data_IF_645754694830
#
_entry.id   IF_645754694830
#
_cell.length_a   1.000
_cell.length_b   1.000
_cell.length_c   1.000
_cell.angle_alpha   90.00
_cell.angle_beta   90.00
_cell.angle_gamma   90.00
#
_symmetry.space_group_name_H-M   'P 1'
#
loop_
_entity.id
_entity.type
_entity.pdbx_description
1 polymer ?
#
# COMPACT_ATOMS: atom_id res chain seq x y z
N UNK A 1 16.91 -12.68 -31.57
CA UNK A 1 16.23 -12.29 -29.79
C UNK A 1 17.54 -13.32 -29.39
N UNK A 2 17.90 -12.50 -28.59
CA UNK A 2 19.12 -12.58 -26.58
C UNK A 2 18.32 -12.64 -25.89
N UNK A 3 18.72 -14.42 -24.85
CA UNK A 3 17.96 -14.44 -23.81
C UNK A 3 19.18 -14.48 -22.62
N UNK A 4 19.09 -13.56 -21.41
CA UNK A 4 19.99 -13.64 -20.52
C UNK A 4 19.10 -14.04 -18.58
N UNK A 5 20.03 -14.97 -18.27
CA UNK A 5 19.40 -15.27 -17.16
C UNK A 5 19.88 -14.11 -16.05
N UNK A 6 19.02 -13.98 -15.59
CA UNK A 6 19.49 -12.83 -14.61
C UNK A 6 19.40 -13.32 -12.77
N UNK A 7 18.26 -14.34 -12.86
CA UNK A 7 18.59 -15.15 -11.62
C UNK A 7 17.69 -16.31 -11.55
N UNK A 8 17.73 -17.06 -10.64
CA UNK A 8 16.58 -18.48 -11.02
C UNK A 8 15.25 -17.99 -10.91
N UNK A 9 14.87 -16.69 -10.55
CA UNK A 9 13.67 -16.65 -10.54
C UNK A 9 13.25 -15.17 -11.73
N UNK A 10 14.41 -15.10 -12.19
CA UNK A 10 14.21 -13.88 -13.31
C UNK A 10 15.02 -13.88 -14.96
N UNK A 11 14.42 -14.23 -15.98
CA UNK A 11 14.90 -13.85 -17.29
C UNK A 11 14.57 -12.53 -18.02
N UNK A 12 16.08 -12.12 -18.28
CA UNK A 12 15.70 -10.64 -19.50
C UNK A 12 15.77 -11.57 -20.85
N UNK A 13 15.13 -11.12 -21.83
CA UNK A 13 14.87 -10.98 -23.17
C UNK A 13 15.43 -9.62 -24.18
N UNK A 14 15.91 -9.81 -24.63
CA UNK A 14 16.23 -8.36 -25.60
C UNK A 14 15.32 -8.90 -27.13
N UNK A 15 14.31 -8.37 -27.31
CA UNK A 15 13.89 -8.37 -29.14
C UNK A 15 14.43 -7.57 -29.54
N UNK A 16 14.87 -7.13 -30.98
CA UNK A 16 15.39 -6.40 -31.92
C UNK A 16 14.17 -6.16 -33.12
N UNK A 17 14.42 -4.81 -33.65
CA UNK A 17 13.50 -5.03 -35.00
C UNK A 17 13.20 -6.21 -35.69
N UNK A 18 14.26 -6.74 -36.62
CA UNK A 18 14.31 -8.04 -36.86
C UNK A 18 13.44 -8.99 -36.41
N UNK A 19 13.51 -9.36 -35.08
CA UNK A 19 12.72 -9.69 -34.39
C UNK A 19 10.86 -9.84 -34.02
N UNK A 20 10.86 -8.59 -34.09
CA UNK A 20 9.94 -8.10 -33.78
C UNK A 20 8.80 -7.89 -35.60
N UNK A 21 9.22 -8.06 -36.58
CA UNK A 21 8.87 -7.74 -37.40
C UNK A 21 8.94 -9.43 -38.48
N UNK A 22 9.91 -10.33 -38.15
CA UNK A 22 9.76 -11.47 -38.26
C UNK A 22 8.72 -12.31 -38.05
N UNK A 23 8.03 -11.89 -36.96
CA UNK A 23 7.05 -12.55 -36.23
C UNK A 23 5.97 -11.73 -36.21
N UNK A 24 5.80 -10.58 -37.17
CA UNK A 24 4.49 -9.88 -37.06
C UNK A 24 3.80 -9.06 -35.47
N UNK A 25 4.82 -8.95 -34.94
CA UNK A 25 4.47 -8.25 -33.42
C UNK A 25 4.61 -6.82 -33.37
N UNK A 26 3.98 -6.11 -33.24
CA UNK A 26 3.72 -4.57 -32.82
C UNK A 26 3.78 -4.43 -31.03
N UNK A 27 4.03 -3.41 -30.16
CA UNK A 27 4.77 -3.18 -29.09
C UNK A 27 3.38 -3.44 -28.57
N UNK A 28 2.17 -2.38 -28.99
CA UNK A 28 0.82 -2.36 -28.81
C UNK A 28 0.24 -3.66 -28.61
N UNK A 29 0.54 -4.90 -29.21
CA UNK A 29 -0.25 -6.55 -28.96
C UNK A 29 0.49 -6.89 -28.39
N UNK A 30 1.71 -6.89 -27.09
CA UNK A 30 2.18 -7.16 -26.11
C UNK A 30 1.93 -7.00 -25.08
N UNK A 31 1.36 -6.13 -24.83
CA UNK A 31 0.71 -5.51 -23.84
C UNK A 31 -0.89 -6.05 -23.85
N UNK A 32 -1.63 -6.25 -24.75
CA UNK A 32 -2.62 -6.60 -24.84
C UNK A 32 -3.09 -8.28 -24.56
N UNK A 33 -1.67 -9.09 -24.50
CA UNK A 33 -1.84 -10.69 -24.23
C UNK A 33 -2.61 -11.60 -25.31
N UNK A 34 -2.42 -10.96 -26.56
CA UNK A 34 -2.90 -11.82 -27.82
C UNK A 34 -1.94 -12.79 -27.49
N UNK A 35 -2.70 -13.78 -28.13
CA UNK A 35 -2.50 -15.27 -28.82
C UNK A 35 -1.00 -15.52 -28.97
N UNK A 36 -0.76 -14.80 -29.89
CA UNK A 36 0.72 -14.64 -30.77
C UNK A 36 1.59 -14.19 -29.72
N UNK A 37 1.59 -13.32 -28.97
CA UNK A 37 2.30 -13.02 -27.68
C UNK A 37 2.35 -13.65 -26.44
N UNK A 38 1.18 -14.78 -26.34
CA UNK A 38 1.23 -16.13 -25.67
C UNK A 38 2.60 -16.77 -25.62
N UNK A 39 2.36 -17.33 -27.45
CA UNK A 39 2.64 -18.13 -27.75
C UNK A 39 4.62 -17.92 -27.61
N UNK A 40 5.13 -16.48 -27.88
CA UNK A 40 6.35 -15.94 -27.88
C UNK A 40 6.77 -16.18 -26.25
N UNK A 41 6.04 -15.95 -25.39
CA UNK A 41 6.39 -16.27 -24.30
C UNK A 41 6.45 -17.73 -23.82
N UNK A 42 5.62 -18.27 -24.22
CA UNK A 42 5.88 -20.38 -24.06
C UNK A 42 7.26 -20.25 -24.67
N UNK A 43 7.84 -19.74 -25.94
CA UNK A 43 8.63 -20.30 -26.53
C UNK A 43 9.63 -19.65 -26.03
N UNK A 44 10.03 -18.72 -25.72
CA UNK A 44 11.08 -18.11 -24.54
C UNK A 44 11.50 -18.69 -23.25
N UNK A 45 10.83 -19.19 -22.58
CA UNK A 45 10.25 -20.04 -21.34
C UNK A 45 10.95 -21.23 -21.57
N UNK A 46 10.86 -21.60 -22.91
CA UNK A 46 11.07 -23.23 -23.23
C UNK A 46 12.33 -22.88 -23.54
N UNK A 47 12.71 -22.41 -23.80
CA UNK A 47 13.92 -22.01 -24.44
C UNK A 47 15.51 -21.54 -23.15
N UNK A 48 14.60 -20.96 -22.08
CA UNK A 48 15.60 -20.32 -21.03
C UNK A 48 15.45 -22.07 -20.36
N UNK A 49 14.10 -22.72 -20.27
CA UNK A 49 14.58 -23.61 -19.56
C UNK A 49 15.45 -25.08 -20.07
N UNK A 50 15.41 -24.98 -21.84
CA UNK A 50 16.61 -26.05 -21.81
C UNK A 50 17.60 -25.39 -21.47
N UNK A 51 18.13 -23.76 -22.26
CA UNK A 51 19.13 -23.68 -21.80
C UNK A 51 20.02 -22.84 -20.37
N UNK A 52 19.06 -22.83 -19.67
CA UNK A 52 19.43 -22.16 -18.37
C UNK A 52 18.97 -22.72 -17.18
N UNK A 53 17.91 -23.91 -17.07
CA UNK A 53 17.43 -24.46 -16.10
C UNK A 53 15.74 -23.51 -15.63
N UNK A 54 15.74 -23.00 -16.24
CA UNK A 54 14.43 -22.06 -15.23
C UNK A 54 12.92 -22.54 -15.93
N UNK A 55 12.63 -23.51 -14.66
CA UNK A 55 11.25 -24.22 -14.37
C UNK A 55 10.38 -23.16 -14.30
N UNK A 56 9.61 -23.08 -14.98
CA UNK A 56 8.21 -22.06 -14.93
C UNK A 56 6.97 -23.09 -15.30
N UNK A 57 6.88 -24.20 -15.18
CA UNK A 57 5.66 -25.07 -15.43
C UNK A 57 4.54 -24.69 -14.49
N UNK A 58 3.35 -24.46 -14.69
CA UNK A 58 2.53 -24.07 -13.47
C UNK A 58 2.72 -22.99 -12.25
N UNK A 59 3.56 -22.35 -12.86
CA UNK A 59 3.49 -21.03 -11.66
C UNK A 59 3.42 -19.66 -12.29
N UNK A 60 2.97 -18.87 -12.00
CA UNK A 60 2.35 -17.52 -12.26
C UNK A 60 3.64 -16.65 -12.86
N UNK A 61 3.66 -16.00 -14.39
CA UNK A 61 4.94 -15.05 -14.21
C UNK A 61 4.18 -14.08 -14.62
N UNK A 62 4.87 -13.10 -14.06
CA UNK A 62 5.04 -11.55 -15.16
C UNK A 62 6.10 -10.86 -15.34
N UNK A 63 4.99 -10.18 -16.88
CA UNK A 63 5.88 -10.17 -17.51
C UNK A 63 6.40 -8.29 -17.93
N UNK A 64 7.24 -7.88 -17.90
CA UNK A 64 7.57 -6.15 -17.95
C UNK A 64 8.14 -6.12 -19.34
N UNK A 65 7.70 -5.25 -19.99
CA UNK A 65 7.48 -4.83 -21.51
C UNK A 65 8.60 -3.18 -21.57
N UNK A 66 10.15 -3.20 -21.27
CA UNK A 66 10.72 -2.08 -21.54
C UNK A 66 10.94 -1.78 -22.74
N UNK A 67 10.57 -0.44 -23.33
CA UNK A 67 10.76 -0.25 -24.63
C UNK A 67 12.24 0.72 -24.92
N UNK A 68 13.05 0.36 -24.98
CA UNK A 68 14.51 1.08 -25.41
C UNK A 68 14.52 1.79 -26.43
N UNK A 69 13.75 1.74 -27.83
CA UNK A 69 13.61 2.69 -28.82
C UNK A 69 12.36 2.05 -29.53
N UNK A 70 12.19 2.60 -30.32
CA UNK A 70 10.93 2.23 -31.54
C UNK A 70 10.52 0.91 -31.92
N UNK A 71 11.74 0.54 -32.22
CA UNK A 71 12.62 -0.56 -32.68
C UNK A 71 13.48 -1.81 -31.81
N UNK A 72 12.99 -1.69 -30.67
CA UNK A 72 14.10 -2.44 -29.80
C UNK A 72 13.03 -2.29 -28.47
N UNK A 73 12.65 -3.80 -27.64
CA UNK A 73 11.86 -3.93 -26.75
C UNK A 73 13.05 -4.91 -25.66
N UNK A 74 12.72 -4.45 -24.52
CA UNK A 74 13.30 -5.44 -23.51
C UNK A 74 12.52 -5.86 -22.98
N UNK A 75 12.04 -7.21 -22.57
CA UNK A 75 10.81 -8.15 -21.88
C UNK A 75 11.88 -8.39 -20.79
N UNK A 76 11.40 -8.45 -19.44
CA UNK A 76 11.95 -9.40 -18.34
C UNK A 76 10.48 -9.97 -17.38
N UNK A 77 11.06 -10.97 -17.34
CA UNK A 77 9.92 -12.29 -17.06
C UNK A 77 10.30 -12.82 -15.66
N UNK A 78 9.63 -12.27 -14.41
CA UNK A 78 9.72 -13.07 -13.44
C UNK A 78 8.79 -13.86 -12.92
N UNK A 79 9.26 -15.19 -12.05
CA UNK A 79 8.44 -16.05 -11.64
C UNK A 79 7.94 -15.33 -10.33
N UNK A 80 6.36 -15.23 -9.90
CA UNK A 80 5.60 -14.74 -9.34
C UNK A 80 5.06 -16.10 -8.57
N UNK A 81 5.87 -16.45 -7.39
CA UNK A 81 5.80 -17.21 -6.28
C UNK A 81 4.08 -16.85 -5.40
N UNK A 82 3.88 -16.24 -5.18
CA UNK A 82 2.36 -15.72 -4.99
C UNK A 82 1.39 -14.55 -6.06
N UNK A 83 0.49 -15.57 -6.76
CA UNK A 83 -0.38 -14.35 -7.74
C UNK A 83 -1.52 -13.28 -6.63
N UNK A 84 -1.48 -13.80 -5.55
CA UNK A 84 -2.56 -13.10 -4.97
C UNK A 84 -2.33 -11.56 -4.51
N UNK A 85 -0.74 -11.46 -4.24
CA UNK A 85 -0.05 -10.34 -3.81
C UNK A 85 -0.11 -9.51 -4.99
N UNK A 86 0.21 -9.61 -6.71
CA UNK A 86 0.12 -9.25 -7.37
C UNK A 86 -1.86 -8.23 -7.79
N UNK A 87 -2.76 -9.22 -7.46
CA UNK A 87 -4.34 -9.01 -7.62
C UNK A 87 -4.83 -7.17 -7.25
N UNK A 88 -3.86 -7.26 -6.37
CA UNK A 88 -4.44 -5.65 -5.21
C UNK A 88 -3.74 -4.41 -6.17
N UNK A 89 -2.88 -4.57 -6.47
CA UNK A 89 -2.02 -3.76 -7.82
C UNK A 89 -2.61 -3.62 -9.17
N UNK A 90 -3.21 -4.85 -9.65
CA UNK A 90 -3.58 -4.74 -11.12
C UNK A 90 -5.38 -4.45 -11.42
N UNK A 91 -5.90 -4.32 -9.70
CA UNK A 91 -6.93 -3.88 -9.77
C UNK A 91 -7.30 -2.40 -10.71
N UNK A 92 -6.08 -1.64 -10.40
CA UNK A 92 -6.38 -0.73 -10.94
C UNK A 92 -6.32 0.01 -12.33
N UNK A 93 -5.76 -1.45 -12.79
CA UNK A 93 -5.03 -0.86 -14.77
C UNK A 93 -6.65 -1.92 -15.88
N UNK A 94 -7.30 -2.42 -14.78
CA UNK A 94 -8.28 -3.35 -15.89
C UNK A 94 -9.11 -2.37 -15.95
N UNK A 95 -9.67 -1.70 -16.98
CA UNK A 95 -10.85 -0.97 -17.50
C UNK A 95 -12.38 -2.10 -17.47
N UNK A 96 -12.52 -2.43 -16.44
CA UNK A 96 -13.83 -2.72 -16.01
C UNK A 96 -14.82 -2.08 -17.33
N UNK A 97 -15.61 -2.72 -17.47
CA UNK A 97 -16.58 -2.28 -18.25
C UNK A 97 -17.69 -1.66 -17.55
N UNK A 98 -17.74 -0.26 -17.67
CA UNK A 98 -18.60 0.03 -16.88
C UNK A 98 -20.29 -0.42 -17.51
N UNK A 99 -20.64 -1.18 -16.95
CA UNK A 99 -22.26 -1.48 -17.06
C UNK A 99 -22.77 -0.45 -16.17
N UNK A 100 -23.55 0.23 -17.08
CA UNK A 100 -24.58 1.82 -16.35
C UNK A 100 -25.43 0.69 -15.34
N UNK A 101 -25.32 0.76 -14.03
CA UNK A 101 -26.64 0.66 -13.41
C UNK A 101 -25.73 1.77 -12.69
N UNK A 102 -26.56 3.33 -12.41
CA UNK A 102 -26.74 4.88 -11.38
C UNK A 102 -27.43 4.32 -10.68
N UNK A 103 -26.49 3.92 -9.21
CA UNK A 103 -26.86 4.15 -8.11
C UNK A 103 -25.44 4.57 -7.55
N UNK A 104 -25.52 5.64 -6.71
CA UNK A 104 -24.58 5.93 -5.97
C UNK A 104 -24.44 6.08 -4.52
N UNK A 105 -23.95 4.28 -4.25
CA UNK A 105 -23.99 3.93 -3.01
C UNK A 105 -22.62 3.51 -2.61
N UNK A 106 -22.68 4.91 -1.56
CA UNK A 106 -21.07 5.27 -0.79
C UNK A 106 -20.66 4.01 0.57
N UNK A 107 -20.82 3.13 -0.13
CA UNK A 107 -20.18 1.31 1.12
C UNK A 107 -18.96 0.53 0.65
N UNK A 108 -18.34 0.78 0.04
CA UNK A 108 -16.95 0.15 -0.08
C UNK A 108 -15.91 0.52 0.24
N UNK A 109 -15.74 1.76 0.65
CA UNK A 109 -13.95 2.13 1.01
C UNK A 109 -13.88 1.61 2.55
N UNK A 110 -15.15 1.13 3.45
CA UNK A 110 -14.79 0.37 4.59
C UNK A 110 -14.20 -0.83 4.62
N UNK A 111 -14.56 -1.51 4.10
CA UNK A 111 -14.44 -3.19 3.90
C UNK A 111 -13.42 -3.17 3.39
N UNK A 112 -12.59 -2.32 2.25
CA UNK A 112 -10.70 -2.46 2.18
C UNK A 112 -9.76 -2.57 3.07
N UNK A 113 -10.52 -1.33 4.46
CA UNK A 113 -9.61 -0.79 5.17
C UNK A 113 -9.29 -1.80 6.22
N UNK A 114 -10.46 -2.76 6.47
CA UNK A 114 -10.78 -4.11 7.82
C UNK A 114 -9.78 -4.69 7.09
N UNK A 115 -9.65 -5.49 6.11
CA UNK A 115 -8.99 -6.29 5.22
C UNK A 115 -7.55 -5.94 5.57
N UNK A 116 -7.21 -4.90 5.28
CA UNK A 116 -5.51 -3.90 5.72
C UNK A 116 -5.11 -4.24 7.20
N UNK A 117 -6.36 -3.81 8.28
CA UNK A 117 -6.04 -3.52 9.58
C UNK A 117 -5.99 -5.34 9.70
N UNK A 118 -6.48 -6.22 9.80
CA UNK A 118 -6.26 -7.47 9.94
C UNK A 118 -4.92 -8.34 9.21
N UNK A 119 -4.43 -7.93 8.18
CA UNK A 119 -3.19 -7.99 7.67
C UNK A 119 -1.86 -7.93 8.54
N UNK A 120 -2.51 -6.32 9.20
CA UNK A 120 -1.23 -5.78 10.00
C UNK A 120 -1.20 -6.28 11.18
N UNK A 121 -2.25 -6.95 11.60
CA UNK A 121 -2.36 -7.51 13.41
C UNK A 121 -2.21 -8.54 13.46
N UNK A 122 -2.14 -9.14 11.79
CA UNK A 122 -1.81 -10.72 11.56
C UNK A 122 0.07 -10.70 11.33
N UNK A 123 0.35 -10.05 10.75
CA UNK A 123 1.90 -9.67 10.84
C UNK A 123 2.30 -9.03 12.07
N UNK A 124 1.95 -8.45 13.08
CA UNK A 124 2.22 -7.89 14.65
C UNK A 124 2.38 -9.50 15.44
N UNK A 125 1.03 -10.03 15.32
CA UNK A 125 0.98 -11.34 16.09
C UNK A 125 2.11 -12.13 15.81
N UNK A 126 2.88 -12.61 14.12
CA UNK A 126 3.45 -13.44 14.02
C UNK A 126 4.91 -12.93 14.54
N UNK A 127 5.36 -11.65 15.17
CA UNK A 127 6.31 -11.27 15.47
C UNK A 127 6.12 -11.03 16.57
N UNK A 128 5.29 -10.82 17.43
CA UNK A 128 5.10 -12.03 19.32
C UNK A 128 5.66 -12.81 19.58
N UNK A 129 5.18 -13.93 18.82
CA UNK A 129 4.92 -15.22 18.77
C UNK A 129 6.33 -16.08 18.45
N UNK A 130 8.01 -15.20 19.17
CA UNK A 130 9.28 -15.38 18.77
C UNK A 130 9.56 -15.06 20.13
N UNK A 131 9.47 -15.38 21.10
CA UNK A 131 9.69 -15.10 22.85
C UNK A 131 9.62 -16.22 23.56
N UNK A 132 10.49 -17.12 23.59
CA UNK A 132 10.64 -18.01 24.92
C UNK A 132 9.89 -19.18 24.27
N UNK A 133 10.77 -20.19 24.27
CA UNK A 133 11.50 -21.68 24.97
C UNK A 133 12.38 -22.10 24.16
N UNK A 134 13.67 -22.73 25.02
CA UNK A 134 15.07 -22.96 24.49
C UNK A 134 15.02 -24.39 23.91
N UNK A 135 16.04 -24.92 23.29
CA UNK A 135 16.45 -26.42 22.98
C UNK A 135 15.99 -27.12 21.97
N UNK A 136 16.32 -27.25 20.94
CA UNK A 136 17.87 -28.27 21.01
C UNK A 136 17.79 -28.44 19.20
N UNK A 137 18.90 -28.18 19.14
CA UNK A 137 19.87 -28.48 17.71
C UNK A 137 19.34 -28.06 16.17
N UNK A 138 19.92 -27.06 15.74
CA UNK A 138 20.72 -27.23 14.01
C UNK A 138 20.72 -26.03 13.59
N UNK A 139 21.88 -25.24 13.77
CA UNK A 139 22.41 -24.32 13.44
C UNK A 139 21.94 -23.80 11.85
N UNK A 140 21.42 -22.96 11.91
CA UNK A 140 21.46 -21.82 10.47
C UNK A 140 20.77 -20.26 10.62
N UNK A 141 20.55 -20.07 11.87
CA UNK A 141 20.02 -18.80 11.76
C UNK A 141 21.06 -17.62 11.98
N UNK A 142 21.46 -16.84 11.34
CA UNK A 142 22.20 -15.66 11.91
C UNK A 142 21.27 -14.27 11.67
N UNK A 143 20.86 -13.44 12.96
CA UNK A 143 20.32 -12.38 13.01
C UNK A 143 20.54 -11.14 12.39
N UNK A 144 20.23 -10.54 11.17
CA UNK A 144 20.15 -9.57 10.60
C UNK A 144 20.92 -8.16 11.18
N UNK A 145 21.03 -7.86 12.24
CA UNK A 145 21.92 -7.01 13.24
C UNK A 145 23.86 -7.59 12.86
N UNK A 146 23.94 -8.73 12.53
CA UNK A 146 25.21 -9.34 12.57
C UNK A 146 25.61 -9.86 11.14
N UNK A 147 24.43 -10.00 10.43
CA UNK A 147 24.88 -10.14 8.93
C UNK A 147 25.09 -8.63 7.99
N UNK A 148 24.92 -7.49 8.65
CA UNK A 148 25.45 -5.85 8.47
C UNK A 148 26.86 -5.76 8.83
N UNK A 149 27.80 -6.29 9.60
CA UNK A 149 28.94 -6.02 9.44
C UNK A 149 29.03 -4.62 10.54
N UNK A 150 28.34 -4.54 11.25
CA UNK A 150 28.78 -3.03 12.36
C UNK A 150 29.39 -3.89 13.37
N UNK A 151 30.67 -3.36 13.96
CA UNK A 151 31.58 -3.38 14.54
C UNK A 151 30.95 -2.48 15.89
N UNK A 152 30.54 -3.23 17.19
CA UNK A 152 30.20 -2.84 18.24
C UNK A 152 31.08 -1.62 18.62
N UNK A 153 30.47 0.16 18.82
CA UNK A 153 31.52 0.32 20.44
C UNK A 153 29.32 0.11 21.36
N UNK A 154 30.19 -0.53 22.69
CA UNK A 154 28.67 -0.70 23.48
C UNK A 154 28.84 0.84 24.58
N UNK A 155 27.94 1.43 24.15
CA UNK A 155 27.02 2.26 25.16
C UNK A 155 25.92 2.21 25.69
N UNK A 156 25.38 1.79 27.03
CA UNK A 156 24.08 1.00 27.33
C UNK A 156 23.13 1.91 27.55
N UNK A 157 22.33 2.05 26.28
CA UNK A 157 21.11 2.66 25.88
C UNK A 157 20.03 2.04 25.84
N UNK A 158 19.03 1.28 27.18
CA UNK A 158 18.06 0.62 26.80
C UNK A 158 17.53 0.76 25.43
N UNK A 159 17.30 0.14 24.70
CA UNK A 159 16.52 0.11 23.00
C UNK A 159 14.97 -0.67 23.54
N UNK A 160 14.36 0.54 24.39
CA UNK A 160 12.75 0.38 24.03
C UNK A 160 12.52 -0.54 23.50
N UNK A 161 11.46 -0.98 22.71
CA UNK A 161 11.23 -1.94 22.10
C UNK A 161 10.59 -0.97 20.67
N UNK A 162 11.21 -0.83 19.55
CA UNK A 162 9.84 0.06 18.55
C UNK A 162 8.93 -0.76 18.51
N UNK A 163 8.24 -0.10 19.24
CA UNK A 163 6.77 -0.73 18.87
C UNK A 163 6.23 0.36 17.60
N UNK A 164 6.38 0.09 16.33
CA UNK A 164 5.51 1.16 15.65
C UNK A 164 4.52 1.48 16.07
N UNK A 165 4.11 2.16 16.89
CA UNK A 165 2.79 3.07 16.63
C UNK A 165 2.54 3.44 15.93
N UNK A 166 1.77 2.74 14.60
CA UNK A 166 1.27 3.81 13.51
C UNK A 166 0.69 4.22 14.01
N UNK A 167 0.63 5.56 14.30
CA UNK A 167 -0.42 6.65 14.60
C UNK A 167 -1.46 6.94 13.17
N UNK A 168 -2.38 6.21 12.87
CA UNK A 168 -3.79 6.59 12.11
C UNK A 168 -4.25 7.53 12.18
N UNK A 169 -3.99 7.96 11.34
CA UNK A 169 -4.57 9.71 10.94
C UNK A 169 -5.32 9.54 10.06
N UNK A 170 -6.55 10.25 10.43
CA UNK A 170 -7.58 10.60 9.86
C UNK A 170 -7.98 12.53 9.08
N UNK A 171 -8.10 12.43 7.96
CA UNK A 171 -8.44 14.04 7.72
C UNK A 171 -9.83 14.32 7.30
N UNK A 172 -10.85 14.90 7.84
CA UNK A 172 -12.36 14.92 7.50
C UNK A 172 -12.59 16.84 7.07
N UNK A 173 -13.22 17.00 5.79
CA UNK A 173 -13.60 18.72 5.66
C UNK A 173 -15.51 18.91 6.43
N UNK A 174 -15.66 19.79 6.64
CA UNK A 174 -16.83 20.26 7.09
C UNK A 174 -17.53 21.71 6.59
N UNK A 175 -18.43 21.74 5.84
CA UNK A 175 -18.81 23.35 5.47
C UNK A 175 -18.95 24.37 6.56
N UNK A 176 -19.30 24.14 7.84
CA UNK A 176 -18.96 24.67 9.11
C UNK A 176 -18.64 24.35 10.17
N UNK A 177 -18.13 25.48 10.94
CA UNK A 177 -17.40 24.94 12.25
C UNK A 177 -18.59 24.27 13.27
N UNK A 178 -19.84 24.81 12.59
CA UNK A 178 -20.94 24.15 13.91
C UNK A 178 -21.20 22.82 13.55
N UNK A 179 -20.95 21.93 12.39
CA UNK A 179 -21.12 20.80 12.26
C UNK A 179 -19.85 20.18 13.38
N UNK A 180 -18.59 20.78 13.09
CA UNK A 180 -18.00 20.01 14.03
C UNK A 180 -18.24 20.12 15.82
N UNK A 181 -18.42 21.34 15.75
CA UNK A 181 -19.07 21.36 17.27
C UNK A 181 -20.36 20.22 17.50
N UNK A 182 -21.36 20.14 16.92
CA UNK A 182 -22.27 19.28 17.01
C UNK A 182 -21.55 18.14 17.04
N UNK A 183 -21.34 17.61 15.96
CA UNK A 183 -20.02 16.18 16.44
C UNK A 183 -19.62 16.21 17.30
N UNK A 184 -18.64 16.86 18.16
CA UNK A 184 -17.97 16.91 19.25
C UNK A 184 -18.55 16.48 20.34
N UNK A 185 -20.17 17.33 20.41
CA UNK A 185 -21.13 16.95 21.55
C UNK A 185 -21.10 15.33 21.37
N UNK A 186 -21.47 14.58 20.59
CA UNK A 186 -21.22 13.24 20.39
C UNK A 186 -20.21 12.20 20.16
N UNK A 187 -19.15 12.69 20.10
CA UNK A 187 -18.17 11.90 20.38
C UNK A 187 -17.12 11.98 21.52
N UNK A 188 -17.32 13.04 22.43
CA UNK A 188 -16.48 13.50 23.23
C UNK A 188 -16.24 12.61 24.70
N UNK A 189 -17.35 11.66 24.68
CA UNK A 189 -16.98 10.60 26.05
C UNK A 189 -16.44 9.40 24.90
N UNK A 190 -16.21 9.03 24.10
CA UNK A 190 -16.13 8.00 23.25
C UNK A 190 -14.50 7.99 22.93
N UNK A 191 -13.94 9.56 22.32
CA UNK A 191 -12.66 9.47 21.89
C UNK A 191 -12.04 11.14 22.57
N UNK A 192 -10.61 10.16 22.99
CA UNK A 192 -9.68 10.97 23.65
C UNK A 192 -8.30 11.03 22.80
N UNK A 193 -8.63 11.10 21.56
CA UNK A 193 -7.50 10.86 20.91
C UNK A 193 -6.48 12.26 20.54
N UNK A 194 -5.55 12.32 20.05
CA UNK A 194 -4.90 13.80 19.61
C UNK A 194 -6.11 14.54 18.16
N UNK A 195 -6.52 15.39 18.10
CA UNK A 195 -6.97 15.96 17.25
C UNK A 195 -7.15 17.51 17.00
N UNK A 196 -7.41 18.13 15.76
CA UNK A 196 -6.65 19.49 15.55
C UNK A 196 -7.84 19.98 14.08
N UNK A 197 -8.25 21.22 14.50
CA UNK A 197 -8.98 21.66 13.58
C UNK A 197 -8.24 22.87 13.16
N UNK A 198 -8.41 22.59 11.82
CA UNK A 198 -8.00 23.81 10.66
C UNK A 198 -9.35 24.60 10.10
N UNK A 199 -9.26 25.53 9.54
CA UNK A 199 -10.05 26.00 8.58
C UNK A 199 -8.65 27.11 7.19
N UNK A 200 -9.70 26.56 6.20
CA UNK A 200 -8.82 26.86 4.61
C UNK A 200 -9.74 28.16 4.42
N UNK A 201 -8.20 29.02 4.22
CA UNK A 201 -8.96 30.54 4.49
C UNK A 201 -9.13 31.36 2.88
N UNK A 202 -9.00 30.17 2.10
CA UNK A 202 -9.23 29.90 0.19
C UNK A 202 -10.56 29.76 0.09
N UNK A 203 -11.23 28.50 0.91
CA UNK A 203 -12.57 28.26 0.40
C UNK A 203 -13.22 28.14 1.96
N UNK A 204 -13.38 28.95 2.84
CA UNK A 204 -13.61 28.90 3.82
C UNK A 204 -13.89 27.13 4.54
N UNK A 205 -13.68 26.02 4.01
CA UNK A 205 -13.92 25.18 4.05
C UNK A 205 -12.87 24.44 5.66
N UNK A 206 -13.72 23.96 6.44
CA UNK A 206 -12.68 23.38 7.61
C UNK A 206 -12.56 21.64 7.90
N UNK A 207 -11.18 21.82 8.62
CA UNK A 207 -10.54 20.78 8.41
C UNK A 207 -10.30 20.09 10.02
N UNK A 208 -11.08 18.75 10.16
CA UNK A 208 -10.57 18.04 11.35
C UNK A 208 -9.70 16.43 11.13
N UNK A 209 -8.39 17.03 12.03
CA UNK A 209 -7.11 16.44 11.67
C UNK A 209 -7.58 15.40 13.02
N UNK A 210 -7.91 14.09 12.83
CA UNK A 210 -7.66 13.22 13.85
C UNK A 210 -6.91 12.01 14.10
N UNK A 211 -6.28 11.74 14.99
CA UNK A 211 -5.06 10.24 15.55
C UNK A 211 -5.98 9.22 16.22
N UNK A 212 -5.65 8.06 16.01
CA UNK A 212 -6.06 7.16 16.66
C UNK A 212 -5.27 6.89 18.22
N UNK A 213 -4.29 7.39 18.34
CA UNK A 213 -3.69 7.73 19.24
C UNK A 213 -3.84 5.99 20.22
N UNK A 214 -4.52 5.86 21.45
CA UNK A 214 -4.24 4.83 22.17
C UNK A 214 -6.01 4.43 21.95
N UNK A 215 -6.52 4.41 21.12
CA UNK A 215 -8.11 3.71 20.81
C UNK A 215 -7.60 1.94 19.90
N UNK A 216 -8.41 1.35 19.91
CA UNK A 216 -8.27 0.20 19.37
C UNK A 216 -8.49 0.60 18.18
N UNK A 217 -8.27 -0.25 17.14
CA UNK A 217 -8.52 0.20 15.49
C UNK A 217 -9.62 -0.08 15.21
N UNK A 218 -10.57 -0.89 16.08
CA UNK A 218 -11.92 -1.21 16.28
C UNK A 218 -12.77 0.28 16.87
N UNK A 219 -12.14 0.58 17.51
CA UNK A 219 -12.93 2.15 18.66
C UNK A 219 -12.71 3.44 17.69
N UNK A 220 -11.38 3.37 16.85
CA UNK A 220 -11.21 4.61 15.98
C UNK A 220 -12.03 4.29 15.18
N UNK A 221 -12.42 2.94 13.85
CA UNK A 221 -13.29 2.97 13.05
C UNK A 221 -15.14 3.74 13.34
N UNK A 222 -15.31 3.23 14.63
CA UNK A 222 -16.53 3.47 14.98
C UNK A 222 -16.44 5.02 14.92
N UNK A 223 -15.65 5.67 15.60
CA UNK A 223 -15.23 6.96 15.54
C UNK A 223 -15.32 7.96 14.36
N UNK A 224 -14.38 7.03 13.54
CA UNK A 224 -14.68 7.69 12.11
C UNK A 224 -15.70 8.12 11.54
N UNK A 225 -16.65 6.61 11.67
CA UNK A 225 -17.47 6.52 10.80
C UNK A 225 -18.98 7.50 11.26
N UNK A 226 -19.04 7.58 12.46
CA UNK A 226 -19.52 8.67 13.30
C UNK A 226 -19.40 9.92 12.72
N UNK A 227 -18.00 10.39 12.74
CA UNK A 227 -17.45 11.83 12.30
C UNK A 227 -18.21 11.74 10.86
N UNK A 228 -18.38 10.51 10.06
CA UNK A 228 -18.56 10.82 8.50
C UNK A 228 -20.08 11.18 8.31
N UNK A 229 -20.53 11.11 9.18
CA UNK A 229 -22.33 11.52 9.05
C UNK A 229 -22.33 13.16 9.25
N UNK A 230 -20.93 13.69 9.57
CA UNK A 230 -20.66 15.01 9.76
C UNK A 230 -20.27 15.51 8.59
N UNK A 231 -19.44 15.13 7.75
CA UNK A 231 -18.63 15.74 7.19
C UNK A 231 -17.48 14.80 6.32
N UNK A 232 -17.37 15.12 5.18
CA UNK A 232 -16.80 14.07 4.43
C UNK A 232 -15.38 13.49 4.94
N UNK A 233 -15.22 12.78 4.40
CA UNK A 233 -13.76 11.78 4.43
C UNK A 233 -12.42 12.29 3.34
N UNK A 234 -11.32 13.01 3.92
CA UNK A 234 -10.74 13.10 3.02
C UNK A 234 -9.25 12.73 2.72
N UNK A 235 -8.42 12.37 1.64
CA UNK A 235 -7.16 11.67 1.36
C UNK A 235 -5.94 12.35 2.02
N UNK A 236 -6.37 11.46 3.16
CA UNK A 236 -4.94 12.07 4.09
C UNK A 236 -3.71 11.15 3.58
N UNK A 237 -2.71 11.75 3.78
CA UNK A 237 -0.75 11.58 3.96
C UNK A 237 -0.07 11.85 5.04
N UNK A 238 1.09 11.00 4.87
CA UNK A 238 2.26 11.23 6.35
C UNK A 238 2.37 13.13 6.29
N UNK A 239 2.11 13.39 5.08
CA UNK A 239 2.73 15.13 5.11
C UNK A 239 1.23 15.69 5.45
N UNK A 240 -0.40 15.38 4.96
CA UNK A 240 -1.25 15.86 5.38
C UNK A 240 -0.94 17.30 6.61
N UNK A 241 -0.94 16.77 7.85
CA UNK A 241 -1.29 17.26 8.80
C UNK A 241 -0.29 18.42 9.08
N UNK A 242 0.96 18.58 8.05
CA UNK A 242 2.31 19.28 8.00
C UNK A 242 1.84 20.52 6.94
N UNK A 243 1.01 19.99 6.18
CA UNK A 243 0.68 21.13 5.14
C UNK A 243 -0.40 21.75 5.99
N UNK A 244 -1.40 21.58 6.59
CA UNK A 244 -2.27 21.93 6.87
C UNK A 244 -1.98 22.91 7.89
N UNK A 245 -1.05 23.18 9.04
CA UNK A 245 -0.09 23.54 9.85
C UNK A 245 0.73 24.71 8.94
N UNK A 246 0.88 24.41 7.81
CA UNK A 246 1.40 25.53 6.99
C UNK A 246 0.65 26.35 6.09
N UNK A 247 -0.23 25.56 5.84
CA UNK A 247 -1.41 26.77 4.48
C UNK A 247 -2.24 26.81 5.37
N UNK A 248 -3.11 26.43 6.49
CA UNK A 248 -4.21 26.95 6.59
C UNK A 248 -4.43 27.66 7.89
N UNK A 249 -5.51 28.07 8.70
CA UNK A 249 -5.43 28.52 9.65
C UNK A 249 -5.85 28.59 10.79
N UNK A 250 -5.02 27.72 11.67
CA UNK A 250 -4.87 26.76 13.06
C UNK A 250 -6.38 27.55 13.87
N UNK A 251 -7.29 26.67 13.67
CA UNK A 251 -8.52 27.21 14.77
C UNK A 251 -8.39 26.56 16.17
N UNK A 252 -7.92 25.37 16.71
CA UNK A 252 -8.12 25.03 17.36
C UNK A 252 -7.17 23.58 17.41
N UNK A 253 -5.60 23.81 18.47
CA UNK A 253 -4.87 22.74 18.28
C UNK A 253 -4.67 21.85 19.48
N UNK A 254 -4.94 20.54 19.35
CA UNK A 254 -4.93 19.78 20.19
C UNK A 254 -6.64 19.52 21.14
N UNK A 255 -6.70 18.22 21.10
CA UNK A 255 -8.34 17.97 21.82
C UNK A 255 -9.83 19.64 21.40
N UNK A 256 -9.51 19.30 20.24
CA UNK A 256 -10.07 20.64 19.53
C UNK A 256 -12.24 20.05 19.74
N UNK A 257 -12.10 18.40 19.77
CA UNK A 257 -13.60 17.71 19.89
C UNK A 257 -14.08 18.23 21.34
N UNK A 258 -12.91 17.63 22.37
CA UNK A 258 -13.15 18.25 23.81
C UNK A 258 -13.48 19.82 24.24
N UNK A 259 -12.58 20.85 23.22
CA UNK A 259 -13.08 22.44 23.62
C UNK A 259 -14.06 22.58 22.68
N UNK A 260 -14.30 21.90 21.50
CA UNK A 260 -15.67 22.18 21.39
C UNK A 260 -17.10 21.88 21.72
N UNK A 261 -16.91 20.88 22.16
CA UNK A 261 -17.68 20.39 23.04
C UNK A 261 -18.69 21.00 23.56
N UNK A 262 -18.18 22.25 24.82
CA UNK A 262 -18.40 22.94 25.57
C UNK A 262 -18.75 24.52 25.28
N UNK A 263 -18.88 24.34 23.74
CA UNK A 263 -19.24 25.75 23.24
C UNK A 263 -20.98 25.61 22.83
#
# INVERSE_FOLDING_TARGET
MKIEKISDNQIRCTLSKKDLLERELRISELAYGTEKAKALFRDMIQQASYEFGFEAEDIPLMIEAIPISPDSLVLVITKVEDPEELDTRFSRFSPEQMDEDDSPDEEEDTAYADEILHCFDQLNELMEGTEEEKDTSSDDFIPLPEALGQKKKKESEELKPITVQTDLTKVFSFRSLEEIIRLSAHIVYSYNGINTVYKNPVNGTYYLVISKSEHTPEEFNKICNIISEYGSSERATYASPAYYAEHFELIIKDNAIQRLSVM
#
